data_IF_506745629938
#
_entry.id   IF_506745629938
#
_cell.length_a   1.000
_cell.length_b   1.000
_cell.length_c   1.000
_cell.angle_alpha   90.00
_cell.angle_beta   90.00
_cell.angle_gamma   90.00
#
_symmetry.space_group_name_H-M   'P 1'
#
loop_
_entity.id
_entity.type
_entity.pdbx_description
1 polymer ?
#
# COMPACT_ATOMS: atom_id res chain seq x y z
N UNK A 1 4.19 5.56 10.36
CA UNK A 1 3.86 6.77 10.07
C UNK A 1 3.43 7.56 11.36
N UNK A 2 4.23 8.80 11.60
CA UNK A 2 3.94 9.76 12.43
C UNK A 2 3.65 11.08 12.20
N UNK A 3 3.32 11.14 11.36
CA UNK A 3 2.78 12.73 10.79
C UNK A 3 1.87 12.37 9.61
N UNK A 4 1.16 13.21 9.66
CA UNK A 4 0.16 13.41 7.96
C UNK A 4 0.51 14.25 6.97
N UNK A 5 0.68 13.44 5.41
CA UNK A 5 1.43 13.85 4.37
C UNK A 5 0.99 15.68 4.30
N UNK A 6 0.04 15.21 3.85
CA UNK A 6 -1.08 17.02 3.68
C UNK A 6 -0.62 18.00 4.83
N UNK A 7 -1.23 17.92 5.76
CA UNK A 7 -0.70 18.86 6.87
C UNK A 7 0.59 18.85 7.64
N UNK A 8 1.25 18.09 7.70
CA UNK A 8 2.01 18.04 8.70
C UNK A 8 1.85 17.66 9.94
N UNK A 9 0.41 17.56 10.63
CA UNK A 9 0.13 16.88 12.01
C UNK A 9 0.47 15.69 12.36
N UNK A 10 0.40 15.75 13.91
CA UNK A 10 1.00 14.59 14.10
C UNK A 10 -0.30 13.97 14.85
N UNK A 11 -1.64 14.59 14.58
CA UNK A 11 -2.58 14.01 15.15
C UNK A 11 -3.46 12.81 14.56
N UNK A 12 -2.85 11.22 15.08
CA UNK A 12 -3.21 11.01 14.00
C UNK A 12 -4.20 9.52 14.82
N UNK A 13 -5.00 9.35 14.28
CA UNK A 13 -6.22 8.14 15.20
C UNK A 13 -6.33 6.84 13.64
N UNK A 14 -6.19 5.76 14.75
CA UNK A 14 -6.34 3.85 14.38
C UNK A 14 -7.92 4.06 13.51
N UNK A 15 -7.75 3.82 12.15
CA UNK A 15 -9.09 3.19 11.83
C UNK A 15 -9.08 1.69 11.73
N UNK A 16 -8.30 0.95 11.29
CA UNK A 16 -7.92 -0.15 10.66
C UNK A 16 -6.49 -0.38 10.86
N UNK A 17 -6.41 -1.82 11.53
CA UNK A 17 -5.23 -2.44 11.02
C UNK A 17 -5.29 -3.83 10.60
N UNK A 18 -4.91 -4.17 9.31
CA UNK A 18 -4.76 -5.20 8.61
C UNK A 18 -3.15 -6.24 8.76
N UNK A 19 -2.69 -5.83 9.42
CA UNK A 19 -1.42 -6.23 10.10
C UNK A 19 -0.29 -6.62 8.74
N UNK A 20 0.53 -7.52 9.05
CA UNK A 20 1.18 -7.89 7.76
C UNK A 20 0.46 -8.42 6.24
N UNK A 21 0.74 -7.42 5.18
CA UNK A 21 0.13 -7.71 3.91
C UNK A 21 1.04 -7.29 2.98
N UNK A 22 0.96 -8.76 2.35
CA UNK A 22 2.07 -8.55 0.52
C UNK A 22 1.48 -7.08 -0.31
N UNK A 23 2.21 -6.94 -1.04
CA UNK A 23 1.97 -6.08 -2.14
C UNK A 23 0.46 -6.11 -3.56
N UNK A 24 -0.29 -5.57 -3.63
CA UNK A 24 -1.23 -6.67 -4.42
C UNK A 24 -1.11 -6.39 -5.74
N UNK A 25 0.03 -5.79 -6.59
CA UNK A 25 0.25 -6.07 -7.43
C UNK A 25 1.06 -6.72 -7.80
N UNK A 26 1.72 -7.19 -6.70
CA UNK A 26 3.15 -8.46 -6.85
C UNK A 26 2.73 -9.95 -7.14
N UNK A 27 2.24 -10.81 -8.47
CA UNK A 27 1.77 -11.73 -8.58
C UNK A 27 3.56 -12.98 -8.27
N UNK A 28 3.35 -14.06 -7.46
CA UNK A 28 4.19 -15.43 -7.96
C UNK A 28 4.09 -16.26 -8.82
N UNK A 29 5.07 -16.25 -9.99
CA UNK A 29 5.15 -17.50 -10.34
C UNK A 29 5.55 -19.02 -9.88
N UNK A 30 5.34 -19.99 -10.45
CA UNK A 30 5.19 -21.15 -9.81
C UNK A 30 6.11 -21.59 -9.18
N UNK A 31 7.26 -21.09 -10.05
CA UNK A 31 9.02 -21.22 -9.15
C UNK A 31 9.04 -20.21 -8.05
N UNK A 32 8.50 -19.39 -7.87
CA UNK A 32 8.99 -18.71 -6.44
C UNK A 32 7.86 -18.87 -5.57
N UNK A 33 7.22 -20.10 -5.36
CA UNK A 33 6.38 -20.44 -4.60
C UNK A 33 6.88 -21.12 -3.36
N UNK A 34 7.99 -21.20 -3.26
CA UNK A 34 8.74 -21.42 -1.83
C UNK A 34 9.53 -20.23 -1.43
N UNK A 35 9.69 -19.16 -2.08
CA UNK A 35 10.39 -18.22 -1.61
C UNK A 35 9.92 -16.99 -0.71
N UNK A 36 10.51 -16.67 0.06
CA UNK A 36 9.60 -15.94 1.16
C UNK A 36 8.93 -14.33 0.44
N UNK A 37 7.68 -14.12 0.52
CA UNK A 37 7.19 -13.21 0.08
C UNK A 37 6.97 -11.97 1.18
N UNK A 38 7.54 -11.06 0.48
CA UNK A 38 7.43 -9.58 1.46
C UNK A 38 6.56 -9.05 1.99
N UNK A 39 6.20 -8.53 3.17
CA UNK A 39 4.67 -8.11 3.63
C UNK A 39 5.27 -7.20 4.30
N UNK A 40 4.41 -6.12 4.13
CA UNK A 40 4.05 -4.64 5.13
C UNK A 40 3.10 -4.43 5.92
N UNK A 41 2.97 -3.46 7.01
CA UNK A 41 2.58 -3.25 7.53
C UNK A 41 1.17 -2.13 7.32
N UNK A 42 0.14 -2.81 7.30
CA UNK A 42 -0.97 -2.27 6.41
C UNK A 42 -2.11 -1.74 7.47
N UNK A 43 -1.70 -0.43 8.62
CA UNK A 43 -2.47 0.33 9.09
C UNK A 43 -3.19 1.50 8.54
N UNK A 44 -4.54 1.53 8.25
CA UNK A 44 -5.34 2.78 7.88
C UNK A 44 -5.43 3.33 9.26
N UNK A 45 -4.74 4.83 9.48
CA UNK A 45 -4.76 6.05 9.73
C UNK A 45 -5.38 7.36 9.34
N UNK A 46 -6.65 8.18 9.94
CA UNK A 46 -6.67 8.98 10.10
C UNK A 46 -6.11 10.25 10.56
N UNK A 47 -6.05 11.36 10.03
CA UNK A 47 -5.65 12.73 10.31
C UNK A 47 -7.18 13.87 11.11
N UNK A 48 -7.18 13.73 12.63
CA UNK A 48 -8.07 14.52 12.70
C UNK A 48 -7.82 15.98 12.70
N UNK A 49 -6.93 16.39 12.27
CA UNK A 49 -7.51 18.05 12.00
C UNK A 49 -7.68 18.11 10.69
N UNK A 50 -6.90 17.24 9.47
CA UNK A 50 -7.19 17.26 7.97
C UNK A 50 -8.44 16.65 7.37
N UNK A 51 -8.53 15.18 8.26
CA UNK A 51 -9.02 14.44 7.73
C UNK A 51 -8.80 13.42 6.70
N UNK A 52 -7.14 13.63 6.38
CA UNK A 52 -6.80 12.73 5.14
C UNK A 52 -6.66 11.02 6.02
N UNK A 53 -7.38 10.25 5.17
CA UNK A 53 -6.83 9.05 5.18
C UNK A 53 -5.66 8.41 4.52
N UNK A 54 -4.74 7.63 5.13
CA UNK A 54 -3.49 7.51 4.77
C UNK A 54 -2.95 6.06 5.47
N UNK A 55 -2.21 5.37 4.41
CA UNK A 55 -1.31 3.98 5.11
C UNK A 55 0.08 4.28 4.92
N UNK A 56 1.09 3.42 5.62
CA UNK A 56 2.51 3.75 5.45
C UNK A 56 2.87 3.74 4.18
N UNK A 57 4.03 4.43 4.11
CA UNK A 57 4.94 4.66 2.60
C UNK A 57 6.26 3.51 3.07
N UNK A 58 5.68 2.08 3.03
CA UNK A 58 6.82 1.68 2.75
C UNK A 58 7.19 0.93 1.39
N UNK A 59 6.37 1.15 0.51
CA UNK A 59 6.82 0.69 -0.58
C UNK A 59 6.75 2.02 -1.97
N UNK A 60 8.22 1.69 -2.82
CA UNK A 60 8.24 2.71 -3.37
C UNK A 60 7.86 2.75 -4.72
N UNK A 61 7.18 3.87 -5.31
CA UNK A 61 6.60 3.67 -6.82
C UNK A 61 7.67 2.67 -7.50
N UNK A 62 9.29 3.07 -7.49
CA UNK A 62 9.57 2.16 -8.69
C UNK A 62 9.57 0.58 -8.47
N UNK A 63 9.30 0.30 -7.16
CA UNK A 63 8.78 -1.29 -6.31
C UNK A 63 7.38 -1.60 -7.44
N UNK A 64 6.51 -0.63 -7.01
CA UNK A 64 5.16 -1.55 -7.61
C UNK A 64 4.61 -1.23 -9.09
N UNK A 65 5.51 -0.28 -9.84
CA UNK A 65 5.53 0.01 -11.00
C UNK A 65 6.56 -0.63 -12.24
N UNK A 66 7.02 -1.41 -11.67
CA UNK A 66 7.83 -2.37 -12.61
C UNK A 66 7.39 -3.10 -13.48
N UNK A 67 6.63 -3.95 -13.46
CA UNK A 67 5.60 -5.11 -13.81
C UNK A 67 4.19 -4.99 -13.84
N UNK A 68 3.94 -3.77 -14.15
CA UNK A 68 1.77 -3.08 -13.98
C UNK A 68 1.51 -3.74 -15.10
N UNK A 69 0.58 -4.80 -14.41
CA UNK A 69 -0.13 -5.68 -15.10
C UNK A 69 -1.51 -5.08 -14.76
N UNK A 70 -1.73 -4.15 -14.56
CA UNK A 70 -2.86 -3.53 -14.85
C UNK A 70 -3.32 -2.46 -16.07
N UNK A 71 -4.40 -2.76 -16.83
CA UNK A 71 -4.47 -2.39 -17.88
C UNK A 71 -6.22 -1.21 -18.14
N UNK A 72 -6.10 -0.46 -17.74
CA UNK A 72 -7.21 0.36 -18.38
C UNK A 72 -8.50 -0.18 -18.95
N UNK A 73 -9.35 -0.81 -18.74
CA UNK A 73 -10.31 -0.87 -19.94
C UNK A 73 -10.17 -1.23 -21.11
N UNK A 74 -9.18 -1.92 -21.42
CA UNK A 74 -9.05 -2.41 -23.06
C UNK A 74 -10.27 -3.21 -23.57
N UNK A 75 -11.28 -2.47 -24.86
CA UNK A 75 -11.77 -3.22 -25.85
C UNK A 75 -11.30 -3.83 -27.06
N UNK A 76 -11.27 -4.73 -27.09
CA UNK A 76 -10.94 -4.99 -28.86
C UNK A 76 -12.10 -4.71 -29.56
N UNK A 77 -13.07 -4.28 -29.41
CA UNK A 77 -14.37 -4.34 -30.37
C UNK A 77 -14.53 -2.79 -30.71
#
# INVERSE_FOLDING_TARGET
>A
MTRCRLCGSAAMESVVDLGATPPCESFLAADQLDRPEPAYPLHLRVCTDCWLAQIPALITPEETFTQYAYFSSYSTS
#
